data_IF_422806995660
#
_entry.id   IF_422806995660
#
_cell.length_a   1.000
_cell.length_b   1.000
_cell.length_c   1.000
_cell.angle_alpha   90.00
_cell.angle_beta   90.00
_cell.angle_gamma   90.00
#
_symmetry.space_group_name_H-M   'P 1'
#
loop_
_entity.id
_entity.type
_entity.pdbx_description
1 polymer ?
#
# COMPACT_ATOMS: atom_id res chain seq x y z
N UNK A 1 18.26 -4.25 14.59
CA UNK A 1 18.41 -5.31 15.41
C UNK A 1 17.58 -6.30 14.90
N UNK A 2 16.25 -5.97 14.31
CA UNK A 2 15.19 -6.96 13.91
C UNK A 2 14.99 -7.64 12.82
N UNK A 3 15.85 -7.18 11.76
CA UNK A 3 16.38 -7.57 10.39
C UNK A 3 17.20 -9.40 10.62
N UNK A 4 18.06 -8.94 11.71
CA UNK A 4 19.05 -9.63 12.13
C UNK A 4 18.35 -11.10 13.41
N UNK A 5 17.17 -11.04 13.07
CA UNK A 5 16.21 -11.76 14.39
C UNK A 5 15.33 -12.28 13.65
N UNK A 6 15.27 -11.79 12.39
CA UNK A 6 14.22 -12.35 12.03
C UNK A 6 14.11 -13.07 10.23
N UNK A 7 15.42 -12.19 9.92
CA UNK A 7 15.84 -12.96 8.41
C UNK A 7 15.83 -14.05 8.05
N UNK A 8 16.15 -14.82 8.84
CA UNK A 8 16.41 -16.43 8.36
C UNK A 8 15.06 -17.08 8.70
N UNK A 9 14.60 -17.25 9.57
CA UNK A 9 13.12 -17.61 9.63
C UNK A 9 12.27 -16.79 8.59
N UNK A 10 12.09 -15.50 8.05
CA UNK A 10 11.15 -14.63 6.87
C UNK A 10 11.43 -15.83 5.91
N UNK A 11 12.73 -15.87 5.70
CA UNK A 11 13.76 -16.65 4.31
C UNK A 11 12.74 -17.82 4.37
N UNK A 12 13.31 -19.34 5.44
CA UNK A 12 12.57 -20.06 5.79
C UNK A 12 10.87 -20.17 5.58
N UNK A 13 10.14 -19.23 5.91
CA UNK A 13 8.32 -19.19 5.43
C UNK A 13 8.53 -18.96 4.01
N UNK A 14 9.15 -17.71 3.48
CA UNK A 14 8.81 -17.61 1.93
C UNK A 14 9.01 -19.11 1.03
N UNK A 15 10.15 -19.70 1.28
CA UNK A 15 10.67 -20.63 0.50
C UNK A 15 9.48 -21.99 0.84
N UNK A 16 8.41 -21.65 2.35
CA UNK A 16 7.57 -22.73 1.85
C UNK A 16 6.33 -22.56 1.32
N UNK A 17 6.34 -21.41 0.28
CA UNK A 17 4.97 -20.79 0.18
C UNK A 17 5.23 -21.68 -1.62
N UNK A 18 3.99 -22.42 -2.28
CA UNK A 18 3.55 -22.96 -3.49
C UNK A 18 3.22 -22.34 -4.11
N UNK A 19 3.58 -22.21 -5.51
CA UNK A 19 2.88 -21.80 -6.61
C UNK A 19 2.86 -22.69 -7.92
N UNK A 20 1.51 -22.57 -8.21
CA UNK A 20 0.86 -24.05 -9.23
C UNK A 20 -0.39 -23.26 -9.69
N UNK A 21 -1.28 -23.96 -10.30
CA UNK A 21 -2.54 -23.91 -10.71
C UNK A 21 -3.49 -24.35 -9.18
N UNK A 22 -4.59 -22.61 -9.25
CA UNK A 22 -5.19 -22.88 -8.70
C UNK A 22 -6.51 -23.76 -8.55
N UNK A 23 -6.91 -24.66 -9.28
CA UNK A 23 -7.49 -25.54 -8.66
C UNK A 23 -6.64 -26.94 -7.83
N UNK A 24 -5.51 -26.68 -7.82
CA UNK A 24 -4.57 -27.32 -7.14
C UNK A 24 -4.87 -26.81 -5.53
N UNK A 25 -5.74 -27.12 -4.56
CA UNK A 25 -5.68 -26.05 -3.14
C UNK A 25 -4.85 -26.15 -2.28
N UNK A 26 -3.81 -27.04 -2.50
CA UNK A 26 -1.89 -26.92 -1.78
C UNK A 26 -1.35 -25.59 -1.98
N UNK A 27 -1.61 -25.16 -3.40
CA UNK A 27 -0.96 -23.53 -3.86
C UNK A 27 -1.54 -22.99 -3.21
N UNK A 28 -0.45 -22.21 -2.35
CA UNK A 28 -0.84 -20.19 -2.08
C UNK A 28 -0.95 -19.25 -3.09
N UNK A 29 -0.14 -19.57 -4.25
CA UNK A 29 -0.63 -18.83 -5.44
C UNK A 29 -0.47 -19.24 -6.30
N UNK A 30 -1.53 -18.43 -7.61
CA UNK A 30 -1.21 -18.75 -8.43
C UNK A 30 -0.41 -17.79 -9.81
N UNK A 31 -0.55 -17.61 -10.55
CA UNK A 31 0.40 -16.85 -11.93
C UNK A 31 0.03 -16.09 -11.71
N UNK A 32 0.56 -14.64 -12.50
CA UNK A 32 0.07 -13.31 -12.40
C UNK A 32 -0.97 -13.56 -13.66
N UNK A 33 -1.34 -11.75 -13.71
CA UNK A 33 -2.50 -11.82 -14.75
C UNK A 33 -2.41 -12.33 -16.46
N UNK A 34 -1.35 -11.36 -17.10
CA UNK A 34 -0.78 -11.94 -18.28
C UNK A 34 0.38 -11.65 -18.86
N UNK A 35 0.76 -11.85 -19.65
CA UNK A 35 2.15 -11.90 -20.56
C UNK A 35 2.52 -10.46 -20.19
N UNK A 36 1.95 -9.42 -20.14
CA UNK A 36 2.51 -7.98 -20.00
C UNK A 36 2.95 -7.71 -18.50
N UNK A 37 1.81 -8.54 -17.81
CA UNK A 37 2.82 -7.57 -16.23
C UNK A 37 3.98 -9.09 -15.71
N UNK A 38 3.69 -10.33 -16.28
CA UNK A 38 4.58 -11.42 -16.27
C UNK A 38 6.25 -10.66 -16.97
N UNK A 39 6.35 -10.37 -17.88
CA UNK A 39 7.45 -9.34 -18.68
C UNK A 39 8.00 -8.08 -17.80
N UNK A 40 6.98 -7.70 -17.24
CA UNK A 40 6.94 -5.94 -15.91
C UNK A 40 7.74 -6.63 -15.35
N UNK A 41 6.96 -7.77 -14.26
CA UNK A 41 7.72 -7.99 -12.92
C UNK A 41 8.86 -8.69 -13.35
N UNK A 42 9.44 -9.57 -13.86
CA UNK A 42 10.34 -9.94 -14.57
C UNK A 42 11.42 -8.99 -14.68
N UNK A 43 11.25 -8.48 -15.17
CA UNK A 43 12.08 -6.74 -15.71
C UNK A 43 12.38 -6.48 -14.68
N UNK A 44 11.71 -6.40 -13.50
CA UNK A 44 12.20 -5.80 -12.36
C UNK A 44 13.01 -6.54 -11.23
N UNK A 45 12.85 -7.98 -11.40
CA UNK A 45 13.51 -8.85 -10.97
C UNK A 45 15.00 -8.69 -11.92
N UNK A 46 15.23 -9.09 -12.72
CA UNK A 46 16.40 -9.00 -13.58
C UNK A 46 17.27 -7.55 -13.29
N UNK A 47 16.51 -6.39 -13.17
CA UNK A 47 17.23 -5.23 -12.97
C UNK A 47 17.95 -4.86 -11.23
N UNK A 48 16.86 -5.96 -11.01
CA UNK A 48 17.45 -6.13 -9.54
C UNK A 48 18.49 -6.86 -9.14
N UNK A 49 18.29 -7.95 -9.56
CA UNK A 49 19.82 -9.17 -9.59
C UNK A 49 21.09 -8.57 -10.24
N UNK A 50 20.74 -7.76 -11.42
CA UNK A 50 21.96 -7.00 -11.90
C UNK A 50 22.66 -5.78 -10.88
N UNK A 51 21.53 -5.63 -9.81
CA UNK A 51 21.90 -4.16 -9.30
C UNK A 51 22.68 -4.76 -7.94
N UNK A 52 24.28 -3.86 -8.11
CA UNK A 52 25.22 -4.91 -6.64
C UNK A 52 24.87 -3.99 -5.58
N UNK A 53 23.55 -2.82 -5.48
CA UNK A 53 23.08 -2.44 -4.49
C UNK A 53 22.04 -3.38 -3.94
N UNK A 54 21.97 -4.39 -4.77
CA UNK A 54 20.38 -5.47 -4.18
C UNK A 54 20.92 -6.75 -3.95
N UNK A 55 20.17 -7.42 -3.19
CA UNK A 55 20.46 -8.51 -3.19
C UNK A 55 18.87 -9.67 -3.16
N UNK A 56 19.01 -10.26 -3.88
CA UNK A 56 17.89 -11.12 -3.75
C UNK A 56 17.71 -12.69 -3.09
N UNK A 57 17.15 -12.49 -1.55
CA UNK A 57 17.20 -13.59 -0.80
C UNK A 57 16.03 -14.51 -0.57
N UNK A 58 15.08 -14.36 -1.55
CA UNK A 58 14.08 -15.46 -1.47
C UNK A 58 13.77 -15.40 -3.34
N UNK A 59 13.09 -16.56 -3.88
CA UNK A 59 12.81 -16.27 -4.98
C UNK A 59 13.88 -15.76 -6.39
N UNK A 60 13.20 -15.10 -7.00
CA UNK A 60 14.05 -14.51 -7.87
C UNK A 60 14.06 -15.42 -9.20
N UNK A 61 12.74 -16.52 -9.67
CA UNK A 61 12.93 -17.06 -10.24
C UNK A 61 11.13 -17.17 -11.19
N UNK A 62 11.04 -17.41 -12.42
CA UNK A 62 10.27 -17.64 -13.18
C UNK A 62 10.23 -17.85 -14.85
N UNK A 63 8.71 -18.54 -14.65
CA UNK A 63 8.91 -19.47 -15.64
C UNK A 63 7.13 -19.00 -16.65
N UNK A 64 7.46 -19.08 -18.05
CA UNK A 64 5.75 -18.77 -18.37
C UNK A 64 5.17 -19.89 -19.49
N UNK A 65 6.25 -20.96 -19.70
CA UNK A 65 5.74 -21.84 -20.55
C UNK A 65 4.47 -22.49 -20.51
N UNK A 66 3.84 -22.80 -19.38
CA UNK A 66 2.32 -23.24 -18.57
C UNK A 66 1.59 -22.19 -18.70
N UNK A 67 1.86 -21.30 -17.71
CA UNK A 67 1.41 -20.35 -17.29
C UNK A 67 2.39 -19.12 -16.75
N UNK A 68 1.89 -18.03 -16.53
CA UNK A 68 2.74 -16.74 -16.23
C UNK A 68 3.16 -16.57 -14.64
N UNK A 69 4.25 -17.86 -14.10
CA UNK A 69 4.31 -18.07 -12.87
C UNK A 69 5.63 -17.14 -12.34
N UNK A 70 5.48 -16.64 -11.21
CA UNK A 70 6.97 -15.81 -10.86
C UNK A 70 6.79 -16.52 -9.02
N UNK A 71 8.16 -16.71 -8.76
CA UNK A 71 8.52 -17.19 -7.33
C UNK A 71 8.29 -15.62 -6.53
N UNK A 72 7.69 -16.13 -5.22
CA UNK A 72 7.98 -15.01 -4.44
C UNK A 72 9.36 -14.51 -3.97
N UNK A 73 9.54 -13.11 -4.56
CA UNK A 73 10.57 -12.69 -4.41
C UNK A 73 11.29 -11.41 -3.38
N UNK A 74 12.65 -11.73 -2.70
CA UNK A 74 12.26 -10.62 -1.91
C UNK A 74 14.12 -10.05 -2.20
N UNK A 75 13.79 -8.75 -2.34
CA UNK A 75 14.67 -8.02 -2.65
C UNK A 75 15.40 -7.16 -1.65
N UNK A 76 16.78 -7.44 -1.17
CA UNK A 76 16.77 -6.19 -0.26
C UNK A 76 18.19 -5.60 -0.77
N UNK A 77 17.51 -3.78 -0.61
CA UNK A 77 18.17 -2.98 -1.42
C UNK A 77 19.22 -2.14 -0.31
N UNK A 78 20.15 -1.54 -0.64
CA UNK A 78 20.75 -0.56 0.13
C UNK A 78 20.55 0.96 -0.49
N UNK A 79 20.03 1.10 -1.33
CA UNK A 79 19.39 2.16 -1.32
C UNK A 79 18.20 2.08 -1.10
N UNK A 80 17.16 3.44 0.11
CA UNK A 80 15.94 3.23 0.20
C UNK A 80 15.40 4.12 -0.90
N UNK A 81 16.12 4.78 -1.94
CA UNK A 81 15.36 5.11 -3.29
C UNK A 81 15.45 4.29 -4.69
N UNK A 82 15.99 3.38 -4.48
CA UNK A 82 15.54 2.06 -4.96
C UNK A 82 14.47 2.09 -6.37
N UNK A 83 14.83 1.76 -7.56
CA UNK A 83 13.12 1.61 -8.62
C UNK A 83 12.14 0.33 -7.64
N UNK A 84 12.32 -0.78 -7.35
CA UNK A 84 11.74 -1.42 -6.88
C UNK A 84 11.12 -0.92 -5.04
N UNK A 85 11.54 0.10 -4.90
CA UNK A 85 10.90 0.86 -3.27
C UNK A 85 10.02 1.60 -3.68
N UNK A 86 10.45 2.69 -5.15
CA UNK A 86 9.50 3.56 -5.21
C UNK A 86 8.23 3.91 -6.54
N UNK A 87 8.51 2.20 -6.96
CA UNK A 87 7.35 2.06 -8.10
C UNK A 87 6.44 0.73 -7.75
N UNK A 88 5.65 1.05 -8.46
CA UNK A 88 4.40 -0.29 -8.29
C UNK A 88 4.82 -1.24 -9.67
N UNK A 89 5.28 -2.44 -8.98
CA UNK A 89 5.45 -3.53 -9.79
C UNK A 89 4.18 -4.76 -9.55
N UNK A 90 3.44 -4.50 -9.07
CA UNK A 90 2.06 -5.85 -9.01
C UNK A 90 2.39 -7.15 -9.24
N UNK A 91 3.44 -7.61 -8.60
CA UNK A 91 4.18 -8.62 -8.74
C UNK A 91 4.23 -9.21 -7.02
N UNK A 92 4.79 -10.83 -6.85
CA UNK A 92 4.74 -11.19 -6.26
C UNK A 92 6.34 -10.83 -5.46
N UNK A 93 6.90 -9.40 -5.44
CA UNK A 93 8.16 -8.78 -5.20
C UNK A 93 8.10 -7.88 -4.01
N UNK A 94 8.72 -8.43 -3.03
CA UNK A 94 9.31 -7.46 -1.74
C UNK A 94 9.94 -7.14 -1.85
N UNK A 95 10.54 -5.37 -1.34
CA UNK A 95 11.66 -4.71 -1.58
C UNK A 95 11.77 -4.42 -0.15
N UNK A 96 13.37 -4.74 0.82
CA UNK A 96 13.39 -4.44 2.24
C UNK A 96 14.77 -3.13 2.13
N UNK A 97 14.53 -2.41 2.84
CA UNK A 97 15.85 -1.62 3.43
C UNK A 97 15.84 -1.70 4.83
N UNK A 98 17.14 -1.71 4.90
CA UNK A 98 17.71 -2.09 6.66
C UNK A 98 18.06 -0.62 6.90
N UNK A 99 17.43 -0.22 7.82
CA UNK A 99 17.97 0.62 8.71
C UNK A 99 18.45 0.74 9.61
N UNK A 100 19.26 1.96 10.35
CA UNK A 100 19.93 1.76 11.64
C UNK A 100 18.81 1.79 12.94
N UNK A 101 18.72 1.52 14.10
CA UNK A 101 17.78 1.74 15.01
C UNK A 101 17.51 3.00 15.46
N UNK A 102 18.67 3.28 15.62
CA UNK A 102 18.54 5.10 16.12
C UNK A 102 18.22 5.88 14.65
N UNK A 103 18.13 5.57 13.62
CA UNK A 103 17.47 6.16 11.99
C UNK A 103 16.23 6.57 12.05
N UNK A 104 15.53 5.75 12.93
CA UNK A 104 14.10 5.67 12.92
C UNK A 104 12.71 6.67 12.14
N UNK A 105 13.28 8.09 12.75
CA UNK A 105 12.55 9.52 12.79
C UNK A 105 12.86 9.42 11.03
N UNK A 106 14.17 9.76 10.89
CA UNK A 106 14.78 9.74 9.46
C UNK A 106 14.18 8.49 8.27
N UNK A 107 14.34 7.74 9.04
CA UNK A 107 13.46 6.38 7.99
C UNK A 107 12.03 6.60 8.19
N UNK A 108 11.33 7.59 8.85
CA UNK A 108 9.84 7.91 8.65
C UNK A 108 9.58 8.53 7.78
N UNK A 109 10.54 9.50 7.27
CA UNK A 109 10.69 10.83 6.31
C UNK A 109 11.08 10.33 4.75
N UNK A 110 11.87 9.13 5.00
CA UNK A 110 12.14 8.39 3.72
C UNK A 110 10.71 7.94 3.24
N UNK A 111 10.19 7.08 4.11
CA UNK A 111 9.05 6.22 3.92
C UNK A 111 7.69 7.20 3.27
N UNK A 112 7.89 8.94 3.80
CA UNK A 112 6.78 9.75 2.90
C UNK A 112 7.25 10.06 1.77
N UNK A 113 8.37 10.18 1.68
CA UNK A 113 9.16 10.97 0.39
C UNK A 113 9.39 10.06 -0.83
N UNK A 114 9.63 8.66 -0.63
CA UNK A 114 10.47 7.46 -1.91
C UNK A 114 9.06 7.71 -2.49
N UNK A 115 8.07 6.99 -2.33
CA UNK A 115 7.18 7.49 -3.68
C UNK A 115 5.96 8.33 -3.82
N UNK A 116 5.54 8.47 -4.77
CA UNK A 116 4.31 9.24 -5.31
C UNK A 116 3.17 8.79 -5.00
N UNK A 117 3.46 7.39 -4.43
CA UNK A 117 2.13 6.54 -3.65
C UNK A 117 1.60 7.28 -2.38
N UNK A 118 0.11 6.77 -2.30
CA UNK A 118 -0.18 6.90 -0.65
C UNK A 118 -1.49 5.94 -0.48
N UNK A 119 -1.26 4.55 -0.70
CA UNK A 119 -2.81 3.56 -0.62
C UNK A 119 -2.67 3.21 0.64
N UNK A 120 -1.67 2.32 1.06
CA UNK A 120 -2.12 1.68 2.12
C UNK A 120 -0.82 2.01 3.54
N UNK A 121 -0.53 1.53 4.37
CA UNK A 121 0.64 1.92 4.90
C UNK A 121 0.69 0.75 6.22
N UNK A 122 1.46 0.74 7.03
CA UNK A 122 1.34 0.13 8.37
C UNK A 122 3.06 -0.06 9.31
N UNK A 123 2.92 0.21 10.15
CA UNK A 123 3.57 0.26 11.48
C UNK A 123 3.48 -1.23 12.28
N UNK A 124 4.29 -1.98 12.79
CA UNK A 124 4.37 -3.08 13.57
C UNK A 124 5.66 -2.40 14.77
N UNK A 125 4.97 -2.01 15.93
CA UNK A 125 5.20 -1.61 17.24
C UNK A 125 4.70 -1.53 18.46
N UNK A 126 5.10 -2.19 19.85
CA UNK A 126 4.75 -2.15 20.63
C UNK A 126 4.90 -0.87 21.92
N UNK A 127 5.75 -0.29 21.50
CA UNK A 127 5.85 1.05 22.13
C UNK A 127 5.31 1.96 21.70
N UNK A 128 4.60 2.69 22.51
CA UNK A 128 3.20 3.46 22.02
C UNK A 128 3.70 5.17 21.56
N UNK A 129 5.14 5.40 21.94
CA UNK A 129 6.00 6.18 21.52
C UNK A 129 6.26 6.36 19.87
N UNK A 130 6.76 5.25 19.55
CA UNK A 130 7.10 5.04 18.47
C UNK A 130 5.46 5.13 17.73
N UNK A 131 4.63 4.07 18.03
CA UNK A 131 3.12 4.72 17.15
C UNK A 131 2.84 5.95 16.60
N UNK A 132 2.55 6.59 18.00
CA UNK A 132 2.32 7.81 18.39
C UNK A 132 3.47 8.81 16.85
N UNK A 133 4.36 9.12 16.88
CA UNK A 133 5.24 9.35 16.26
C UNK A 133 5.19 8.63 14.94
N UNK A 134 4.96 7.50 14.32
CA UNK A 134 5.02 7.10 13.20
C UNK A 134 3.59 7.15 12.32
N UNK A 135 2.56 7.65 13.26
CA UNK A 135 1.16 8.10 13.29
C UNK A 135 1.18 9.45 12.64
N UNK A 136 1.53 10.20 13.08
CA UNK A 136 1.78 11.53 12.98
C UNK A 136 2.66 11.62 11.80
N UNK A 137 3.83 11.56 11.47
CA UNK A 137 4.86 11.32 10.89
C UNK A 137 4.08 11.25 9.36
N UNK A 138 3.38 10.16 9.34
CA UNK A 138 3.03 9.10 7.96
C UNK A 138 1.65 9.80 8.14
N UNK A 139 1.06 10.64 8.30
CA UNK A 139 -0.43 10.99 8.29
C UNK A 139 -0.86 11.16 6.70
N UNK A 140 0.30 11.77 5.91
CA UNK A 140 -0.49 11.91 4.69
C UNK A 140 -0.03 10.92 3.64
N UNK A 141 1.25 9.55 4.33
CA UNK A 141 1.86 8.63 3.37
C UNK A 141 0.79 7.49 3.07
N UNK A 142 -0.60 7.26 3.56
CA UNK A 142 -1.63 6.37 3.55
C UNK A 142 -3.08 6.78 3.97
N UNK A 143 -3.80 6.42 3.04
CA UNK A 143 -5.28 6.52 3.20
C UNK A 143 -5.50 5.75 4.01
N UNK A 144 -5.05 4.43 4.11
CA UNK A 144 -5.54 3.33 4.93
C UNK A 144 -4.31 3.22 6.08
N UNK A 145 -4.19 3.52 6.95
CA UNK A 145 -2.87 3.58 7.99
C UNK A 145 -3.11 2.25 8.83
N UNK A 146 -2.48 1.28 9.52
CA UNK A 146 -2.76 0.31 9.89
C UNK A 146 -1.81 -0.25 11.30
N UNK A 147 -1.81 -0.91 12.20
CA UNK A 147 -0.94 -0.50 13.69
C UNK A 147 -1.04 -1.94 14.08
N UNK A 148 0.18 -2.60 13.84
CA UNK A 148 -0.05 -4.16 14.09
C UNK A 148 -0.42 -5.48 13.22
N UNK A 149 -0.69 -4.70 11.74
CA UNK A 149 -1.71 -5.40 11.07
C UNK A 149 -1.02 -5.47 9.47
N UNK A 150 -1.39 -6.41 8.80
CA UNK A 150 -0.78 -6.30 7.59
C UNK A 150 -1.57 -4.96 6.80
N UNK A 151 -1.23 -4.31 5.80
CA UNK A 151 -1.90 -3.24 4.84
C UNK A 151 -2.84 -3.31 3.99
N UNK A 152 -3.35 -4.32 3.62
CA UNK A 152 -4.53 -5.24 3.01
C UNK A 152 -5.59 -5.70 3.79
N UNK A 153 -6.60 -5.81 2.83
CA UNK A 153 -7.76 -6.92 3.05
C UNK A 153 -8.98 -5.62 3.72
N UNK A 154 -8.81 -4.58 3.72
CA UNK A 154 -9.81 -3.32 4.08
C UNK A 154 -11.83 -4.35 4.10
N UNK A 155 -11.92 -4.69 5.17
CA UNK A 155 -13.60 -4.80 5.24
C UNK A 155 -14.62 -3.78 5.01
N UNK A 156 -15.50 -3.23 3.78
CA UNK A 156 -16.62 -2.64 3.52
C UNK A 156 -17.34 -3.00 5.03
N UNK A 157 -17.34 -1.15 5.11
CA UNK A 157 -17.73 -1.05 6.36
C UNK A 157 -17.42 -0.56 7.88
N UNK A 158 -16.04 -1.50 7.59
CA UNK A 158 -15.05 -0.91 8.83
C UNK A 158 -13.76 -0.08 8.73
N UNK A 159 -13.18 -0.38 7.71
CA UNK A 159 -12.01 0.35 7.04
C UNK A 159 -12.22 0.36 5.72
N UNK A 160 -13.38 2.17 5.23
CA UNK A 160 -12.78 2.41 4.43
C UNK A 160 -11.73 2.74 3.26
N UNK A 161 -11.83 2.28 2.36
CA UNK A 161 -10.74 2.25 1.36
C UNK A 161 -10.41 3.57 0.64
N UNK A 162 -9.06 3.82 0.47
CA UNK A 162 -9.10 4.74 0.09
C UNK A 162 -7.35 5.43 -0.01
N UNK A 163 -6.78 6.29 -0.71
CA UNK A 163 -5.84 6.88 -0.79
C UNK A 163 -5.39 8.21 -1.81
N UNK A 164 -4.92 8.97 -1.06
CA UNK A 164 -4.21 10.11 -2.14
C UNK A 164 -3.23 10.12 -3.06
N UNK A 165 -2.43 11.23 -3.26
CA UNK A 165 -1.85 11.71 -3.77
C UNK A 165 -1.67 10.63 -5.18
N UNK A 166 -0.87 9.93 -5.69
CA UNK A 166 -0.76 9.04 -6.92
C UNK A 166 -1.73 8.22 -6.97
N UNK A 167 -2.19 7.61 -5.87
CA UNK A 167 -3.67 6.62 -5.17
C UNK A 167 -4.54 7.14 -5.75
N UNK A 168 -4.98 8.40 -5.85
CA UNK A 168 -6.45 8.83 -6.48
C UNK A 168 -6.93 9.98 -5.50
N UNK A 169 -8.49 9.92 -5.56
CA UNK A 169 -9.19 10.74 -4.69
C UNK A 169 -9.82 10.42 -3.77
N UNK A 170 -9.23 9.78 -3.48
CA UNK A 170 -9.72 9.23 -1.82
C UNK A 170 -10.93 9.16 -1.56
N UNK A 171 -12.04 8.56 -2.55
CA UNK A 171 -13.33 8.45 -2.18
C UNK A 171 -13.56 6.98 -2.91
N UNK A 172 -13.23 6.18 -3.09
CA UNK A 172 -13.14 5.19 -3.38
C UNK A 172 -14.08 4.18 -2.59
N UNK A 173 -14.74 2.94 -2.96
CA UNK A 173 -16.14 2.09 -2.81
C UNK A 173 -15.67 1.61 -1.03
N UNK A 174 -16.27 1.94 -0.19
CA UNK A 174 -16.40 1.10 0.86
C UNK A 174 -16.83 2.58 1.74
N UNK A 175 -17.40 3.77 1.38
CA UNK A 175 -17.84 4.59 2.09
C UNK A 175 -19.18 5.18 1.86
N UNK A 176 -20.05 5.61 2.34
CA UNK A 176 -21.16 6.38 2.02
C UNK A 176 -20.39 7.71 1.32
N UNK A 177 -19.37 8.21 1.29
CA UNK A 177 -19.02 9.20 0.12
C UNK A 177 -18.50 9.20 -0.95
N UNK A 178 -18.34 7.51 -1.47
CA UNK A 178 -18.76 7.36 -2.70
C UNK A 178 -20.01 7.85 -3.17
N UNK A 179 -20.75 6.98 -2.54
CA UNK A 179 -22.34 7.01 -3.48
C UNK A 179 -22.50 8.94 -3.30
N UNK A 180 -22.23 9.67 -2.75
CA UNK A 180 -22.17 11.00 -2.67
C UNK A 180 -21.51 11.25 -4.52
N UNK A 181 -20.53 10.88 -4.97
CA UNK A 181 -19.98 11.37 -6.30
C UNK A 181 -20.83 11.02 -7.65
N UNK A 182 -21.95 10.34 -6.70
CA UNK A 182 -22.79 9.35 -8.21
C UNK A 182 -23.97 10.01 -7.76
N UNK A 183 -24.28 11.43 -7.18
CA UNK A 183 -25.89 12.35 -7.63
C UNK A 183 -25.39 13.41 -6.99
N UNK A 184 -26.43 14.61 -7.45
CA UNK A 184 -26.57 15.59 -7.65
C UNK A 184 -27.38 15.89 -7.08
N UNK A 185 -27.20 16.65 -5.17
CA UNK A 185 -28.25 17.24 -4.66
C UNK A 185 -29.05 18.28 -4.96
N UNK A 186 -30.30 18.57 -4.70
CA UNK A 186 -31.30 19.58 -4.39
C UNK A 186 -32.22 19.80 -3.48
N UNK A 187 -31.60 21.14 -2.68
CA UNK A 187 -32.64 21.58 -1.89
C UNK A 187 -33.86 22.52 -2.51
N UNK A 188 -34.98 22.09 -2.39
CA UNK A 188 -36.18 22.59 -2.55
C UNK A 188 -37.04 23.29 -0.85
N UNK A 189 -37.14 24.60 -0.92
CA UNK A 189 -37.52 25.77 0.22
C UNK A 189 -38.83 26.21 -0.34
N UNK A 190 -39.40 25.69 0.84
CA UNK A 190 -41.59 26.31 0.57
C UNK A 190 -41.45 27.20 1.91
N UNK A 191 -41.82 28.46 1.43
CA UNK A 191 -42.59 29.45 2.92
C UNK A 191 -44.22 29.71 2.94
N UNK A 192 -44.54 29.10 3.77
CA UNK A 192 -46.05 29.46 3.98
C UNK A 192 -46.78 30.64 3.66
N UNK A 193 -45.67 31.45 4.82
CA UNK A 193 -45.88 32.91 4.98
C UNK A 193 -44.45 33.83 4.32
N UNK A 194 -44.66 34.07 3.24
CA UNK A 194 -43.50 34.93 2.58
C UNK A 194 -43.57 35.92 3.42
N UNK A 195 -42.44 37.04 3.74
CA UNK A 195 -42.51 38.26 3.90
C UNK A 195 -42.98 38.90 3.26
N UNK A 196 -43.90 40.11 3.87
CA UNK A 196 -44.82 41.04 3.08
C UNK A 196 -44.14 42.50 3.26
N UNK A 197 -43.25 42.59 3.74
CA UNK A 197 -42.22 43.69 3.82
C UNK A 197 -41.04 43.56 3.77
N UNK A 198 -39.69 44.13 2.85
CA UNK A 198 -38.13 44.10 2.70
C UNK A 198 -37.53 44.54 4.08
N UNK A 199 -38.36 45.13 4.84
CA UNK A 199 -37.81 46.05 5.85
C UNK A 199 -37.26 45.07 7.01
N UNK A 200 -36.03 45.71 7.67
CA UNK A 200 -35.85 44.79 9.28
C UNK A 200 -36.53 45.57 10.40
N UNK A 201 -36.62 45.45 11.34
CA UNK A 201 -37.37 45.70 12.35
C UNK A 201 -36.24 46.81 13.34
N UNK A 202 -35.05 46.84 12.77
CA UNK A 202 -34.10 47.56 13.25
C UNK A 202 -33.80 49.08 12.41
N UNK A 203 -34.65 49.11 11.33
CA UNK A 203 -34.23 49.93 10.81
C UNK A 203 -34.79 50.97 10.86
N UNK A 204 -35.86 51.53 11.60
CA UNK A 204 -36.96 51.89 12.62
C UNK A 204 -36.79 52.86 13.17
#
# INVERSE_FOLDING_TARGET
SVWDAIKDDYVAEVNKITVGDVSDFSNYLGAVIDQKAFDNITGYIDRAAANPDCDIVTGGTYDDTTGYFIQPTTIVCNDPRSETMAEEIFGPVLSVHVYEDDDFEATLALCDSTSEYALTGSIFATDRRHIETAVAALRYSAGNFYINDKPTGAVVGQQPFGGARGSGTNDKAGSPLNLLRWVSPRSIKETFAPPHDWTYGFLQ
#
